data_IF_373162302925
#
_entry.id   IF_373162302925
#
_cell.length_a   1.000
_cell.length_b   1.000
_cell.length_c   1.000
_cell.angle_alpha   90.00
_cell.angle_beta   90.00
_cell.angle_gamma   90.00
#
_symmetry.space_group_name_H-M   'P 1'
#
loop_
_entity.id
_entity.type
_entity.pdbx_description
1 polymer ?
#
# COMPACT_ATOMS: atom_id res chain seq x y z
N UNK A 1 -7.15 -8.49 20.33
CA UNK A 1 -7.55 -8.01 19.13
C UNK A 1 -6.39 -6.61 18.80
N UNK A 2 -5.70 -6.68 17.80
CA UNK A 2 -4.95 -5.68 17.57
C UNK A 2 -5.26 -4.31 16.78
N UNK A 3 -4.84 -3.25 17.42
CA UNK A 3 -5.11 -2.14 16.55
C UNK A 3 -5.42 -1.99 15.38
N UNK A 4 -6.58 -1.34 14.62
CA UNK A 4 -6.79 -1.22 12.98
C UNK A 4 -5.12 -0.76 12.51
N UNK A 5 -4.90 -1.36 11.75
CA UNK A 5 -3.54 -0.70 11.00
C UNK A 5 -4.30 0.27 9.57
N UNK A 6 -4.06 1.66 9.64
CA UNK A 6 -3.99 2.25 8.66
C UNK A 6 -3.23 1.84 7.15
N UNK A 7 -3.89 1.45 5.99
CA UNK A 7 -3.26 1.27 4.63
C UNK A 7 -3.47 2.10 3.90
N UNK A 8 -2.55 3.19 3.14
CA UNK A 8 -2.74 3.93 2.29
C UNK A 8 -2.60 3.92 0.68
N UNK A 9 -2.65 3.77 -0.08
CA UNK A 9 -1.96 3.45 -1.70
C UNK A 9 -1.78 4.50 -2.53
N UNK A 10 -0.91 4.00 -2.57
CA UNK A 10 0.11 5.42 -4.40
C UNK A 10 -0.28 4.36 -5.63
N UNK A 11 -1.75 5.01 -6.17
CA UNK A 11 -2.24 4.05 -7.69
C UNK A 11 -2.86 5.20 -8.58
N UNK A 12 -2.62 5.49 -9.58
CA UNK A 12 -3.54 6.15 -10.66
C UNK A 12 -4.68 5.75 -10.89
N UNK A 13 -5.11 4.51 -10.64
CA UNK A 13 -6.11 3.68 -10.82
C UNK A 13 -7.07 3.27 -9.51
N UNK A 14 -7.64 4.33 -9.15
CA UNK A 14 -7.93 4.29 -7.42
C UNK A 14 -9.43 3.22 -7.51
N UNK A 15 -9.99 2.71 -8.34
CA UNK A 15 -11.01 1.52 -8.57
C UNK A 15 -10.40 0.36 -8.73
N UNK A 16 -9.13 0.02 -9.16
CA UNK A 16 -8.17 -0.95 -9.04
C UNK A 16 -7.27 -1.60 -7.56
N UNK A 17 -6.99 -0.44 -7.30
CA UNK A 17 -6.55 -0.19 -5.62
C UNK A 17 -7.09 -0.81 -4.69
N UNK A 18 -8.91 -0.33 -5.12
CA UNK A 18 -9.97 -0.69 -4.08
C UNK A 18 -10.00 -2.29 -4.01
N UNK A 19 -10.18 -2.80 -5.25
CA UNK A 19 -10.34 -4.20 -5.41
C UNK A 19 -9.34 -4.56 -5.19
N UNK A 20 -7.80 -4.93 -5.57
CA UNK A 20 -7.14 -5.28 -5.41
C UNK A 20 -6.57 -5.58 -3.48
N UNK A 21 -6.94 -4.01 -2.98
CA UNK A 21 -6.07 -3.91 -1.54
C UNK A 21 -7.39 -4.61 -0.30
N UNK A 22 -8.67 -4.11 -1.16
CA UNK A 22 -9.94 -5.15 -0.36
C UNK A 22 -9.90 -6.31 -0.69
N UNK A 23 -9.33 -7.07 -1.20
CA UNK A 23 -9.30 -8.78 -1.13
C UNK A 23 -8.08 -8.88 -0.42
N UNK A 24 -7.21 -8.43 -0.26
CA UNK A 24 -6.23 -8.62 0.67
C UNK A 24 -6.43 -8.75 2.10
N UNK A 25 -7.07 -7.21 2.34
CA UNK A 25 -7.60 -7.29 3.31
C UNK A 25 -8.68 -8.59 3.86
N UNK A 26 -9.65 -8.50 3.07
CA UNK A 26 -10.38 -9.53 3.61
C UNK A 26 -9.86 -11.24 3.33
N UNK A 27 -8.77 -11.12 2.78
CA UNK A 27 -8.10 -12.61 3.18
C UNK A 27 -7.21 -12.29 4.19
N UNK A 28 -6.94 -11.72 4.51
CA UNK A 28 -6.29 -11.38 6.06
C UNK A 28 -7.08 -11.14 7.35
N UNK A 29 -7.92 -10.84 7.10
CA UNK A 29 -8.98 -10.38 8.39
C UNK A 29 -8.89 -11.04 9.68
N UNK A 30 -8.56 -12.35 9.51
CA UNK A 30 -8.46 -13.44 10.89
C UNK A 30 -7.16 -12.98 11.05
N UNK A 31 -5.77 -12.00 10.80
CA UNK A 31 -4.86 -12.01 11.19
C UNK A 31 -4.76 -10.93 11.77
N UNK A 32 -4.84 -9.73 10.67
CA UNK A 32 -4.64 -8.52 10.95
C UNK A 32 -5.78 -7.38 10.62
N UNK A 33 -6.37 -6.91 11.43
CA UNK A 33 -7.29 -5.99 11.67
C UNK A 33 -6.52 -4.24 10.07
N UNK A 34 -6.73 -4.31 9.51
CA UNK A 34 -6.16 -3.36 8.11
C UNK A 34 -7.70 -2.60 7.58
N UNK A 35 -7.67 -1.19 7.86
CA UNK A 35 -8.38 -0.31 6.88
C UNK A 35 -7.41 0.46 5.61
N UNK A 36 -8.36 0.28 4.64
CA UNK A 36 -7.69 0.72 3.07
C UNK A 36 -8.15 2.69 3.84
N UNK A 37 -7.57 3.31 4.22
CA UNK A 37 -7.73 4.57 4.46
C UNK A 37 -7.94 5.55 3.35
N UNK A 38 -7.05 5.53 2.24
CA UNK A 38 -6.90 6.64 1.32
C UNK A 38 -5.98 5.86 0.05
N UNK A 39 -6.19 6.55 -1.37
CA UNK A 39 -5.37 6.78 -2.39
C UNK A 39 -4.80 7.96 -2.62
N UNK A 40 -3.39 8.07 -3.23
CA UNK A 40 -3.18 8.86 -3.56
C UNK A 40 -3.08 8.80 -5.37
N UNK A 41 -2.96 9.84 -5.98
CA UNK A 41 -3.40 9.24 -7.57
C UNK A 41 -1.67 9.82 -8.07
N UNK A 42 -0.80 10.64 -7.45
CA UNK A 42 0.01 11.22 -7.82
C UNK A 42 1.01 11.71 -6.95
N UNK A 43 2.28 11.37 -6.91
CA UNK A 43 3.54 11.15 -6.26
C UNK A 43 3.33 12.87 -5.36
N UNK A 44 3.26 14.04 -5.50
CA UNK A 44 2.73 14.96 -4.74
C UNK A 44 1.71 15.15 -3.73
N UNK A 45 0.71 14.34 -4.30
CA UNK A 45 -0.45 14.01 -3.00
C UNK A 45 -0.23 13.26 -2.03
N UNK A 46 0.93 12.63 -2.00
CA UNK A 46 1.90 11.24 -0.74
C UNK A 46 1.73 12.13 -0.02
N UNK A 47 2.31 13.22 0.28
CA UNK A 47 2.88 13.82 1.77
C UNK A 47 1.09 14.36 2.10
N UNK A 48 0.34 15.03 1.69
CA UNK A 48 -0.99 15.65 1.78
C UNK A 48 -1.70 14.18 2.81
N UNK A 49 -1.86 13.16 1.46
CA UNK A 49 -2.68 11.86 2.01
C UNK A 49 -2.25 11.69 3.48
N UNK A 50 -0.66 11.42 3.60
CA UNK A 50 0.02 10.70 5.13
C UNK A 50 -0.63 11.64 6.19
N UNK A 51 -0.55 12.75 5.94
CA UNK A 51 -1.14 14.01 6.98
C UNK A 51 -2.63 14.07 7.05
N UNK A 52 -3.32 13.94 6.22
CA UNK A 52 -4.50 13.64 6.24
C UNK A 52 -5.58 12.61 6.71
N UNK A 53 -5.02 11.59 6.84
CA UNK A 53 -5.18 10.52 7.47
C UNK A 53 -5.34 10.05 9.08
N UNK A 54 -6.18 9.76 10.13
CA UNK A 54 -5.80 9.50 11.19
C UNK A 54 -6.68 8.17 12.26
N UNK A 55 -6.17 7.32 12.74
CA UNK A 55 -4.52 7.71 13.36
C UNK A 55 -3.70 7.10 11.92
N UNK A 56 -2.54 7.64 12.06
CA UNK A 56 -1.41 8.04 11.19
C UNK A 56 -1.19 6.62 10.30
N UNK A 57 -1.62 6.91 9.13
CA UNK A 57 -1.10 5.37 8.29
C UNK A 57 0.58 4.44 8.85
N UNK A 58 -0.07 2.92 8.82
CA UNK A 58 1.49 2.56 9.67
C UNK A 58 2.07 1.72 8.11
N UNK A 59 1.18 1.29 6.67
CA UNK A 59 1.70 1.03 5.85
C UNK A 59 1.22 1.81 4.69
N UNK A 60 2.10 1.84 3.48
CA UNK A 60 2.00 2.43 2.34
C UNK A 60 2.15 1.39 0.99
N UNK A 61 1.09 1.20 0.23
CA UNK A 61 1.18 0.08 -0.46
C UNK A 61 1.59 1.23 -2.36
N UNK A 62 2.67 0.78 -2.88
CA UNK A 62 3.29 1.78 -3.92
C UNK A 62 2.80 0.65 -5.54
N UNK A 63 1.64 1.10 -6.18
CA UNK A 63 1.41 0.05 -7.44
C UNK A 63 2.88 0.11 -8.43
N UNK A 64 2.42 -0.94 -9.32
CA UNK A 64 3.35 -1.52 -10.17
C UNK A 64 3.42 -0.76 -11.33
N UNK A 65 2.62 0.69 -11.71
CA UNK A 65 2.70 1.43 -12.64
C UNK A 65 3.60 2.45 -12.59
N UNK A 66 4.39 2.59 -11.12
CA UNK A 66 5.34 3.45 -11.18
C UNK A 66 6.33 2.99 -11.58
N UNK A 67 7.55 3.57 -12.09
CA UNK A 67 8.97 3.72 -12.67
C UNK A 67 9.46 3.20 -11.11
N UNK A 68 10.77 2.35 -11.26
CA UNK A 68 11.70 2.41 -9.73
C UNK A 68 11.91 3.62 -8.94
N UNK A 69 12.58 4.41 -10.26
CA UNK A 69 13.18 6.16 -9.71
C UNK A 69 11.64 6.27 -8.45
N UNK A 70 10.34 6.71 -9.59
CA UNK A 70 9.09 7.35 -8.58
C UNK A 70 9.01 6.56 -7.62
N UNK A 71 8.96 5.00 -7.49
CA UNK A 71 8.51 4.31 -6.57
C UNK A 71 9.39 4.60 -4.93
N UNK A 72 10.85 5.21 -5.45
CA UNK A 72 11.60 5.15 -4.41
C UNK A 72 11.42 6.34 -3.57
N UNK A 73 10.74 7.77 -4.62
CA UNK A 73 10.28 9.09 -4.40
C UNK A 73 9.43 8.68 -3.46
N UNK A 74 8.03 8.23 -3.79
CA UNK A 74 7.24 7.96 -2.82
C UNK A 74 7.45 6.93 -1.55
N UNK A 75 8.15 6.05 -1.86
CA UNK A 75 9.00 5.54 -0.33
C UNK A 75 9.40 6.60 0.79
N UNK A 76 10.43 7.72 -0.12
CA UNK A 76 11.13 8.29 0.77
C UNK A 76 10.43 9.46 1.26
N UNK A 77 9.11 10.19 0.38
CA UNK A 77 8.09 10.68 1.18
C UNK A 77 7.41 10.36 2.29
N UNK A 78 6.74 9.09 2.09
CA UNK A 78 6.45 8.18 3.19
C UNK A 78 7.28 8.28 4.15
N UNK A 79 8.58 7.46 4.52
CA UNK A 79 9.31 7.49 5.43
C UNK A 79 10.12 9.11 6.21
N UNK A 80 9.83 9.96 5.03
CA UNK A 80 10.74 10.95 6.10
C UNK A 80 9.13 12.41 6.26
N UNK A 81 7.74 11.50 6.38
CA UNK A 81 6.71 12.29 6.85
C UNK A 81 6.37 11.57 7.86
N UNK A 82 6.34 9.74 7.80
CA UNK A 82 5.94 9.24 9.18
C UNK A 82 7.00 8.52 9.32
N UNK A 83 7.73 8.68 10.54
CA UNK A 83 8.34 7.70 11.16
C UNK A 83 7.58 6.26 11.61
N UNK A 84 8.86 5.51 10.86
CA UNK A 84 8.38 4.00 11.01
C UNK A 84 7.23 3.37 10.24
N UNK A 85 6.48 4.15 9.13
CA UNK A 85 5.89 3.91 8.18
C UNK A 85 6.75 2.60 7.26
N UNK A 86 5.37 1.31 6.92
CA UNK A 86 5.99 0.01 6.69
C UNK A 86 5.87 0.69 4.89
N UNK A 87 6.52 0.42 3.94
CA UNK A 87 6.31 0.60 2.54
C UNK A 87 6.54 -0.82 1.49
N UNK A 88 5.83 -0.96 0.84
CA UNK A 88 6.00 -2.18 -0.25
C UNK A 88 5.42 -1.31 -1.63
N UNK A 89 6.53 -1.89 -2.19
CA UNK A 89 6.36 -1.28 -3.84
C UNK A 89 5.91 -2.54 -4.55
N UNK A 90 4.83 -3.19 -5.28
CA UNK A 90 4.94 -4.16 -6.43
C UNK A 90 5.78 -3.40 -7.21
N UNK A 91 6.27 -4.92 -7.53
CA UNK A 91 7.85 -4.75 -9.01
C UNK A 91 6.23 -3.73 -10.18
N UNK A 92 7.40 -2.89 -10.72
CA UNK A 92 7.07 -2.43 -11.77
C UNK A 92 6.64 -3.11 -13.07
N UNK A 93 5.75 -3.10 -13.86
CA UNK A 93 5.41 -4.31 -14.95
C UNK A 93 4.36 -5.15 -13.91
N UNK A 94 4.55 -5.54 -13.07
CA UNK A 94 4.16 -6.56 -12.39
C UNK A 94 2.21 -6.96 -12.83
N UNK A 95 1.80 -5.98 -13.19
CA UNK A 95 0.25 -6.38 -13.09
C UNK A 95 -0.05 -6.74 -14.57
N UNK A 96 1.08 -5.70 -15.38
CA UNK A 96 0.47 -6.01 -17.19
C UNK A 96 0.84 -7.74 -17.32
N UNK A 97 1.69 -8.48 -16.31
CA UNK A 97 2.09 -9.97 -16.73
C UNK A 97 0.98 -10.68 -15.77
N UNK A 98 0.43 -10.41 -14.69
CA UNK A 98 -0.45 -11.36 -13.65
C UNK A 98 -1.08 -11.34 -13.77
N UNK A 99 -2.15 -9.68 -13.88
CA UNK A 99 -3.41 -9.27 -13.68
C UNK A 99 -3.56 -8.97 -12.54
N UNK A 100 -4.78 -8.36 -12.03
CA UNK A 100 -5.25 -7.89 -10.60
C UNK A 100 -5.37 -9.37 -9.66
N UNK A 101 -5.65 -10.25 -9.99
CA UNK A 101 -5.83 -11.10 -9.53
C UNK A 101 -4.21 -12.04 -8.86
N UNK A 102 -3.22 -12.20 -10.11
CA UNK A 102 -2.08 -12.23 -9.36
C UNK A 102 -1.36 -11.18 -8.92
N UNK A 103 -1.73 -10.14 -8.59
CA UNK A 103 -1.09 -8.49 -7.55
C UNK A 103 -2.05 -9.56 -5.95
N UNK A 104 -2.80 -9.78 -6.06
CA UNK A 104 -3.38 -10.33 -5.05
C UNK A 104 -2.56 -11.87 -4.70
N UNK A 105 -2.58 -12.62 -5.27
CA UNK A 105 -1.42 -13.61 -4.65
C UNK A 105 -0.09 -13.21 -4.22
N UNK A 106 0.23 -12.31 -5.18
CA UNK A 106 1.57 -11.82 -5.13
C UNK A 106 1.65 -11.18 -3.43
N UNK A 107 0.59 -10.26 -3.12
CA UNK A 107 0.87 -9.77 -2.04
C UNK A 107 0.65 -10.85 -0.66
N UNK A 108 -0.73 -11.42 -0.89
CA UNK A 108 -0.81 -12.47 0.18
C UNK A 108 0.57 -13.50 0.38
N UNK A 109 1.41 -13.82 -0.78
CA UNK A 109 2.43 -14.25 0.05
C UNK A 109 3.62 -13.35 0.51
N UNK A 110 3.90 -12.42 0.98
CA UNK A 110 4.84 -11.36 1.29
C UNK A 110 3.88 -10.67 2.56
N UNK A 111 2.65 -10.39 2.85
CA UNK A 111 1.47 -9.74 3.56
C UNK A 111 2.34 -9.99 5.15
N UNK A 112 2.47 -11.04 5.05
CA UNK A 112 3.01 -11.42 6.93
C UNK A 112 4.34 -10.73 6.81
N UNK A 113 5.23 -10.80 5.95
CA UNK A 113 6.66 -9.87 6.18
C UNK A 113 6.38 -8.61 6.01
N UNK A 114 5.59 -7.67 5.35
CA UNK A 114 4.90 -6.59 4.91
C UNK A 114 5.05 -6.24 6.57
N UNK A 115 3.77 -7.12 7.14
CA UNK A 115 2.95 -6.58 8.42
C UNK A 115 3.96 -6.74 9.40
N UNK A 116 5.36 -7.50 9.20
CA UNK A 116 6.32 -7.91 10.64
C UNK A 116 7.87 -6.92 10.26
N UNK A 117 7.64 -6.07 8.98
CA UNK A 117 8.87 -5.17 8.95
C UNK A 117 9.19 -4.25 10.47
N UNK A 118 10.45 -3.79 10.79
CA UNK A 118 10.76 -3.27 11.54
C UNK A 118 11.04 -1.79 11.43
#
# INVERSE_FOLDING_TARGET
MSAPVNLVSVNTAPDRAKLVIGTVIENVKDKYTIVHAGNSTTIEGVKDLLLSVQPPPGILFCASMWTPEQQEEIQKIARDTIPGIKTHAIPTGLQVKVGPQGIVDYLMERVDEIMTQK
#
